data_IF_933346824616
#
_entry.id   IF_933346824616
#
_cell.length_a   1.000
_cell.length_b   1.000
_cell.length_c   1.000
_cell.angle_alpha   90.00
_cell.angle_beta   90.00
_cell.angle_gamma   90.00
#
_symmetry.space_group_name_H-M   'P 1'
#
loop_
_entity.id
_entity.type
_entity.pdbx_description
1 polymer ?
#
# COMPACT_ATOMS: atom_id res chain seq x y z
N UNK A 1 -0.64 12.83 -11.68
CA UNK A 1 -0.91 12.59 -10.77
C UNK A 1 -0.41 11.66 -9.95
N UNK A 2 -0.49 11.71 -8.43
CA UNK A 2 -0.74 10.71 -7.75
C UNK A 2 -1.45 9.89 -7.13
N UNK A 3 -1.07 8.73 -7.50
CA UNK A 3 -1.93 7.73 -7.15
C UNK A 3 -2.74 7.80 -5.62
N UNK A 4 -3.96 8.14 -5.19
CA UNK A 4 -4.13 8.14 -3.93
C UNK A 4 -4.14 6.70 -3.29
N UNK A 5 -4.19 7.06 -1.86
CA UNK A 5 -3.70 4.96 -1.40
C UNK A 5 -5.31 4.16 -1.56
N UNK A 6 -6.31 5.40 -0.98
CA UNK A 6 -7.38 4.55 -1.53
C UNK A 6 -7.62 4.37 -2.69
N UNK A 7 -7.09 4.74 -3.90
CA UNK A 7 -6.82 3.65 -5.13
C UNK A 7 -6.29 2.75 -5.24
N UNK A 8 -5.16 2.64 -4.24
CA UNK A 8 -4.15 1.06 -4.03
C UNK A 8 -4.69 0.46 -3.45
N UNK A 9 -5.65 0.55 -2.21
CA UNK A 9 -6.57 -0.64 -1.87
C UNK A 9 -7.49 -0.85 -2.50
N UNK A 10 -8.16 -0.32 -3.91
CA UNK A 10 -9.38 -0.74 -4.51
C UNK A 10 -8.91 -1.77 -5.97
N UNK A 11 -7.22 -1.14 -6.35
CA UNK A 11 -6.56 -2.29 -6.79
C UNK A 11 -6.39 -3.17 -6.42
N UNK A 12 -5.75 -3.31 -5.09
CA UNK A 12 -4.97 -4.32 -4.42
C UNK A 12 -6.20 -5.66 -4.05
N UNK A 13 -7.34 -4.86 -3.93
CA UNK A 13 -8.58 -6.12 -3.45
C UNK A 13 -9.13 -6.74 -4.52
N UNK A 14 -9.06 -5.87 -5.68
CA UNK A 14 -9.47 -6.27 -6.99
C UNK A 14 -8.62 -7.34 -7.81
N UNK A 15 -7.08 -7.40 -7.62
CA UNK A 15 -6.23 -7.88 -7.92
C UNK A 15 -6.01 -9.38 -7.11
N UNK A 16 -5.98 -8.97 -5.83
CA UNK A 16 -6.31 -10.24 -5.13
C UNK A 16 -7.82 -11.16 -5.87
N UNK A 17 -9.10 -10.55 -5.61
CA UNK A 17 -10.30 -11.45 -5.80
C UNK A 17 -10.22 -12.31 -7.65
N UNK A 18 -8.92 -11.43 -8.28
CA UNK A 18 -9.28 -12.08 -9.61
C UNK A 18 -8.16 -12.74 -9.68
N UNK A 19 -7.44 -13.46 -8.45
CA UNK A 19 -6.31 -14.19 -8.35
C UNK A 19 -5.06 -14.15 -9.18
N UNK A 20 -5.40 -12.64 -9.72
CA UNK A 20 -3.89 -12.25 -10.78
C UNK A 20 -2.60 -11.59 -10.09
N UNK A 21 -1.27 -12.95 -9.83
CA UNK A 21 0.01 -13.08 -9.15
C UNK A 21 0.83 -11.71 -9.70
N UNK A 22 0.96 -12.01 -10.86
CA UNK A 22 1.64 -10.70 -11.72
C UNK A 22 1.64 -9.63 -11.18
N UNK A 23 0.20 -9.43 -11.01
CA UNK A 23 -0.24 -7.29 -10.69
C UNK A 23 0.11 -7.93 -9.23
N UNK A 24 -0.42 -8.68 -8.64
CA UNK A 24 -0.41 -8.48 -6.98
C UNK A 24 1.13 -8.15 -6.77
N UNK A 25 2.01 -8.60 -7.68
CA UNK A 25 3.63 -8.57 -7.52
C UNK A 25 4.16 -7.37 -7.83
N UNK A 26 3.35 -6.96 -8.58
CA UNK A 26 3.89 -5.07 -9.28
C UNK A 26 3.15 -4.37 -8.08
N UNK A 27 1.99 -4.32 -7.46
CA UNK A 27 1.19 -3.46 -6.79
C UNK A 27 2.17 -3.78 -5.60
N UNK A 28 2.84 -4.68 -5.40
CA UNK A 28 3.34 -4.95 -3.77
C UNK A 28 5.11 -4.61 -4.14
N UNK A 29 5.86 -4.84 -4.83
CA UNK A 29 6.84 -4.29 -4.79
C UNK A 29 7.00 -2.75 -4.59
N UNK A 30 8.37 -2.77 -3.95
CA UNK A 30 8.46 -1.68 -3.03
C UNK A 30 9.37 -0.43 -3.89
N UNK A 31 9.90 -0.93 -5.20
CA UNK A 31 10.13 0.32 -5.86
C UNK A 31 9.56 0.78 -7.26
N UNK A 32 8.39 0.54 -6.84
CA UNK A 32 7.17 0.58 -8.09
C UNK A 32 7.06 2.27 -8.56
N UNK A 33 6.98 2.83 -8.84
CA UNK A 33 6.16 4.24 -9.42
C UNK A 33 5.21 4.43 -8.46
N UNK A 34 4.01 3.52 -8.05
CA UNK A 34 3.06 4.26 -7.21
C UNK A 34 3.97 4.00 -5.57
N UNK A 35 4.36 3.57 -5.32
CA UNK A 35 5.51 3.22 -3.87
C UNK A 35 6.35 4.90 -4.10
N UNK A 36 6.25 5.45 -4.70
CA UNK A 36 6.98 6.99 -4.58
C UNK A 36 5.64 8.10 -4.06
N UNK A 37 4.14 7.24 -5.14
CA UNK A 37 3.40 8.15 -4.65
C UNK A 37 2.55 8.39 -2.94
N UNK A 38 2.52 7.10 -2.73
CA UNK A 38 2.38 6.54 -1.04
C UNK A 38 3.36 7.27 -0.55
N UNK A 39 4.65 7.59 -0.70
CA UNK A 39 5.71 8.27 0.53
C UNK A 39 5.67 9.62 -0.10
N UNK A 40 4.86 10.22 -0.68
CA UNK A 40 4.47 11.61 -0.80
C UNK A 40 3.61 11.93 0.05
N UNK A 41 3.00 10.97 0.06
CA UNK A 41 1.44 11.17 0.89
C UNK A 41 1.21 10.49 2.08
N UNK A 42 2.62 9.49 2.44
CA UNK A 42 2.65 9.52 3.79
C UNK A 42 4.35 10.06 4.52
N UNK A 43 4.49 11.13 4.61
CA UNK A 43 6.10 11.28 5.26
C UNK A 43 6.23 10.80 6.07
N UNK A 44 5.65 11.00 7.18
CA UNK A 44 5.80 9.93 8.43
C UNK A 44 4.87 9.19 8.38
N UNK A 45 5.03 7.96 8.25
CA UNK A 45 3.84 7.28 8.23
C UNK A 45 3.38 6.97 9.55
N UNK A 46 2.99 6.65 10.20
CA UNK A 46 2.77 5.56 11.90
C UNK A 46 2.01 4.45 11.83
N UNK A 47 2.24 3.19 12.05
CA UNK A 47 1.39 1.96 11.87
C UNK A 47 0.13 2.26 12.39
N UNK A 48 0.22 3.09 13.67
CA UNK A 48 -1.17 2.69 14.88
C UNK A 48 -2.29 3.68 13.78
N UNK A 49 -1.77 4.56 13.13
CA UNK A 49 -2.75 5.48 12.79
C UNK A 49 -3.50 4.96 11.37
N UNK A 50 -2.57 4.34 10.88
CA UNK A 50 -3.29 3.72 9.35
C UNK A 50 -3.74 2.69 9.75
N UNK A 51 -3.66 1.86 10.70
CA UNK A 51 -4.89 0.73 10.70
C UNK A 51 -5.78 1.41 11.57
N UNK A 52 -5.89 2.57 12.80
CA UNK A 52 -7.42 3.19 12.86
C UNK A 52 -7.84 4.09 12.07
N UNK A 53 -7.25 4.17 10.56
CA UNK A 53 -8.07 4.68 9.70
C UNK A 53 -8.28 4.12 8.26
N UNK A 54 -7.57 2.89 7.79
CA UNK A 54 -7.72 1.90 6.80
C UNK A 54 -8.57 0.75 7.18
N UNK A 55 -7.59 0.30 8.84
CA UNK A 55 -8.54 -1.13 9.00
C UNK A 55 -9.50 -1.83 8.51
N UNK A 56 -9.93 -2.37 8.24
CA UNK A 56 -11.12 -3.54 7.74
C UNK A 56 -11.61 -2.32 6.48
N UNK A 57 -10.70 -1.82 5.87
CA UNK A 57 -11.44 -0.89 4.88
C UNK A 57 -11.39 -2.11 3.20
N UNK A 58 -10.82 -3.08 3.60
CA UNK A 58 -10.63 -4.46 2.32
C UNK A 58 -10.47 -5.42 3.23
N UNK A 59 -10.39 -6.82 3.19
CA UNK A 59 -10.56 -7.93 3.62
C UNK A 59 -9.27 -8.57 4.30
N UNK A 60 -9.60 -8.23 5.57
CA UNK A 60 -8.09 -9.31 6.31
C UNK A 60 -7.18 -10.43 5.35
N UNK A 61 -6.23 -10.48 5.47
CA UNK A 61 -5.38 -9.51 5.75
C UNK A 61 -4.79 -8.43 4.90
N UNK A 62 -5.19 -8.37 3.79
CA UNK A 62 -4.99 -7.65 3.02
C UNK A 62 -4.74 -5.54 3.39
N UNK A 63 -6.06 -5.61 4.14
CA UNK A 63 -5.93 -4.19 4.60
C UNK A 63 -4.27 -4.05 5.38
N UNK A 64 -4.01 -5.43 6.72
CA UNK A 64 -2.50 -5.21 7.32
C UNK A 64 -1.49 -4.95 6.31
N UNK A 65 -1.16 -5.90 5.67
CA UNK A 65 -0.36 -6.00 4.41
C UNK A 65 -0.35 -4.60 3.48
N UNK A 66 -1.37 -3.76 2.79
CA UNK A 66 -1.72 -2.55 2.59
C UNK A 66 -0.56 -1.39 3.71
N UNK A 67 -1.01 -1.63 4.65
CA UNK A 67 -0.16 -0.72 5.75
C UNK A 67 0.87 -0.82 6.12
N UNK A 68 1.18 -2.02 5.57
CA UNK A 68 2.72 -2.69 6.16
C UNK A 68 3.74 -2.04 5.13
N UNK A 69 3.06 -2.13 3.85
CA UNK A 69 3.36 -1.80 2.30
C UNK A 69 4.07 -0.40 2.35
N UNK A 70 2.79 0.41 2.89
CA UNK A 70 3.29 1.96 3.37
C UNK A 70 4.94 1.99 4.20
N UNK A 71 4.73 1.55 5.23
CA UNK A 71 5.42 1.30 6.07
C UNK A 71 7.07 0.96 5.14
N UNK A 72 7.50 -0.29 4.37
CA UNK A 72 8.11 -0.59 3.83
C UNK A 72 8.60 0.38 2.46
N UNK A 73 8.05 1.02 1.98
CA UNK A 73 8.27 2.09 0.67
C UNK A 73 8.70 2.88 1.62
N UNK A 74 8.23 3.61 2.74
CA UNK A 74 8.68 4.71 3.27
C UNK A 74 10.03 4.19 3.71
N UNK A 75 10.30 3.68 4.39
CA UNK A 75 11.62 3.07 4.79
C UNK A 75 12.58 3.02 3.76
N UNK A 76 12.47 2.07 2.46
CA UNK A 76 12.94 1.63 1.52
C UNK A 76 13.74 3.06 0.65
N UNK A 77 12.94 3.70 0.14
CA UNK A 77 12.67 5.18 -0.09
C UNK A 77 13.83 6.61 0.58
N UNK A 78 13.38 6.39 2.12
CA UNK A 78 14.33 6.50 3.16
C UNK A 78 16.13 5.87 3.23
N UNK A 79 16.16 5.22 2.52
CA UNK A 79 17.33 4.22 2.66
C UNK A 79 17.71 3.69 4.23
N UNK A 80 16.52 3.80 4.99
CA UNK A 80 16.60 3.26 6.53
C UNK A 80 16.87 1.61 6.46
#
# INVERSE_FOLDING_TARGET
MAIPFSTFLVQLSETVQSENGQHLAYLLRPTSPHGKDLVKEFRNPSRDVLIAQYGGCIDSPWDEIAVRYVMVTSHVARKR
#
